data_IF_031445328889
#
_entry.id   IF_031445328889
#
_cell.length_a   1.000
_cell.length_b   1.000
_cell.length_c   1.000
_cell.angle_alpha   90.00
_cell.angle_beta   90.00
_cell.angle_gamma   90.00
#
_symmetry.space_group_name_H-M   'P 1'
#
loop_
_entity.id
_entity.type
_entity.pdbx_description
1 polymer ?
#
# COMPACT_ATOMS: atom_id res chain seq x y z
N UNK A 1 -12.68 -8.04 -25.60
CA UNK A 1 -11.32 -8.16 -24.71
C UNK A 1 -11.24 -8.32 -23.22
N UNK A 2 -10.58 -9.13 -23.36
CA UNK A 2 -9.66 -9.62 -22.06
C UNK A 2 -9.01 -8.98 -21.23
N UNK A 3 -9.88 -8.22 -19.86
CA UNK A 3 -8.54 -7.67 -19.04
C UNK A 3 -7.80 -8.00 -18.29
N UNK A 4 -6.19 -7.43 -18.69
CA UNK A 4 -5.45 -8.16 -17.92
C UNK A 4 -5.03 -8.13 -16.50
N UNK A 5 -4.25 -8.81 -15.36
CA UNK A 5 -4.67 -8.64 -14.24
C UNK A 5 -3.50 -7.32 -14.27
N UNK A 6 -2.51 -7.09 -15.04
CA UNK A 6 -1.79 -5.49 -14.64
C UNK A 6 -2.96 -4.67 -15.28
N UNK A 7 -4.09 -4.59 -15.93
CA UNK A 7 -4.51 -3.50 -15.93
C UNK A 7 -5.99 -3.53 -15.03
N UNK A 8 -6.22 -4.77 -14.13
CA UNK A 8 -7.21 -4.51 -13.00
C UNK A 8 -6.16 -3.75 -12.10
N UNK A 9 -4.89 -3.97 -11.79
CA UNK A 9 -4.08 -3.47 -10.98
C UNK A 9 -3.57 -2.12 -10.88
N UNK A 10 -3.71 -1.78 -11.99
CA UNK A 10 -3.75 0.07 -12.70
C UNK A 10 -4.97 0.83 -12.02
N UNK A 11 -6.14 0.23 -12.30
CA UNK A 11 -7.13 0.83 -11.92
C UNK A 11 -7.78 0.71 -10.64
N UNK A 12 -7.78 -0.15 -9.87
CA UNK A 12 -7.14 -0.35 -8.36
C UNK A 12 -6.81 0.42 -7.57
N UNK A 13 -5.38 0.63 -8.49
CA UNK A 13 -4.32 1.79 -8.01
C UNK A 13 -4.69 3.32 -7.81
N UNK A 14 -5.40 3.52 -9.80
CA UNK A 14 -6.07 4.85 -10.01
C UNK A 14 -7.00 5.41 -9.17
N UNK A 15 -8.30 4.32 -8.62
CA UNK A 15 -9.49 4.79 -7.26
C UNK A 15 -8.63 4.82 -6.16
N UNK A 16 -7.89 3.91 -6.04
CA UNK A 16 -7.31 4.14 -4.88
C UNK A 16 -6.57 5.73 -4.72
N UNK A 17 -5.70 5.81 -5.81
CA UNK A 17 -5.15 7.12 -5.67
C UNK A 17 -5.95 8.17 -5.29
N UNK A 18 -7.02 8.32 -6.11
CA UNK A 18 -7.92 9.49 -6.25
C UNK A 18 -9.34 9.58 -5.41
N UNK A 19 -9.52 8.37 -4.88
CA UNK A 19 -10.04 8.57 -3.36
C UNK A 19 -9.56 8.68 -2.27
N UNK A 20 -7.90 8.90 -2.13
CA UNK A 20 -6.78 9.30 -1.35
C UNK A 20 -6.59 10.33 -1.48
N UNK A 21 -6.68 10.99 -2.32
CA UNK A 21 -6.15 12.69 -2.52
C UNK A 21 -6.82 13.35 -1.77
N UNK A 22 -8.02 13.28 -1.26
CA UNK A 22 -9.03 14.67 -0.53
C UNK A 22 -8.21 14.62 0.90
N UNK A 23 -7.93 13.33 1.12
CA UNK A 23 -7.35 12.81 2.31
C UNK A 23 -5.98 13.11 3.02
N UNK A 24 -4.97 13.08 1.26
CA UNK A 24 -3.68 12.97 1.65
C UNK A 24 -3.54 14.69 1.66
N UNK A 25 -4.38 15.99 1.24
CA UNK A 25 -4.47 16.86 1.47
C UNK A 25 -4.38 17.07 3.34
N UNK A 26 -5.49 17.15 3.49
CA UNK A 26 -5.79 17.20 4.73
C UNK A 26 -5.07 16.83 6.02
N UNK A 27 -4.77 15.69 5.94
CA UNK A 27 -3.94 14.52 6.85
C UNK A 27 -2.82 14.00 6.34
N UNK A 28 -1.90 14.37 7.19
CA UNK A 28 -0.16 14.21 7.25
C UNK A 28 0.00 12.56 6.96
N UNK A 29 -0.80 12.01 8.14
CA UNK A 29 -1.03 10.86 8.36
C UNK A 29 -1.21 10.16 7.06
N UNK A 30 -2.08 10.46 6.27
CA UNK A 30 -2.53 10.10 5.13
C UNK A 30 -1.92 10.06 3.76
N UNK A 31 -0.77 11.01 3.86
CA UNK A 31 0.34 11.47 2.73
C UNK A 31 1.41 10.11 2.72
N UNK A 32 1.40 9.14 3.49
CA UNK A 32 2.59 7.98 3.21
C UNK A 32 1.56 7.13 2.62
N UNK A 33 0.35 6.90 2.64
CA UNK A 33 -0.51 5.64 2.20
C UNK A 33 -0.67 6.34 0.04
N UNK A 34 -0.80 7.95 0.17
CA UNK A 34 -1.17 8.64 -1.30
C UNK A 34 0.11 8.30 -2.09
N UNK A 35 0.98 8.62 -1.44
CA UNK A 35 2.15 8.40 -1.99
C UNK A 35 2.83 7.08 -2.90
N UNK A 36 2.51 5.70 -1.86
CA UNK A 36 2.53 4.84 -2.39
C UNK A 36 1.59 4.40 -3.55
N UNK A 37 0.30 4.69 -3.36
CA UNK A 37 -0.72 4.60 -4.73
C UNK A 37 -0.23 5.39 -5.85
N UNK A 38 0.60 6.51 -5.70
CA UNK A 38 1.04 7.41 -7.16
C UNK A 38 1.71 7.04 -7.47
N UNK A 39 3.05 6.63 -6.55
CA UNK A 39 4.23 5.63 -7.43
C UNK A 39 3.74 4.02 -8.14
N UNK A 40 3.26 3.55 -7.27
CA UNK A 40 2.46 2.25 -7.96
C UNK A 40 1.61 2.28 -9.02
N UNK A 41 0.58 3.12 -9.35
CA UNK A 41 0.29 4.02 -10.59
C UNK A 41 0.89 4.04 -11.36
N UNK A 42 2.45 4.86 -11.29
CA UNK A 42 3.53 5.01 -12.24
C UNK A 42 4.02 4.13 -12.18
N UNK A 43 4.13 2.64 -11.57
CA UNK A 43 5.25 1.60 -11.57
C UNK A 43 4.21 0.75 -12.81
N UNK A 44 3.50 0.88 -13.10
CA UNK A 44 2.28 -0.04 -13.39
C UNK A 44 1.89 0.77 -14.76
N UNK A 45 1.82 1.95 -15.00
CA UNK A 45 1.95 2.56 -16.44
C UNK A 45 3.13 2.49 -16.81
N UNK A 46 4.09 2.18 -16.40
CA UNK A 46 5.54 1.94 -17.14
C UNK A 46 5.54 0.55 -17.25
N UNK A 47 4.55 -0.78 -17.29
CA UNK A 47 4.44 -1.89 -17.61
C UNK A 47 3.84 -1.79 -19.11
N UNK A 48 3.33 -0.70 -19.54
CA UNK A 48 2.94 -0.77 -21.32
C UNK A 48 1.27 -0.48 -20.57
N UNK A 49 0.37 -0.70 -19.81
CA UNK A 49 -0.76 -0.84 -19.83
C UNK A 49 -1.94 0.07 -20.81
N UNK A 50 -1.22 1.06 -20.17
CA UNK A 50 -2.09 2.57 -20.94
C UNK A 50 -0.98 2.52 -22.10
N UNK A 51 -0.15 3.37 -22.07
CA UNK A 51 0.75 3.67 -23.58
C UNK A 51 1.75 2.29 -23.68
N UNK A 52 1.89 1.86 -24.76
CA UNK A 52 3.12 0.64 -24.58
C UNK A 52 4.14 0.84 -24.57
N UNK A 53 4.52 -0.09 -24.15
CA UNK A 53 6.22 -0.27 -23.35
C UNK A 53 6.82 0.47 -24.31
N UNK A 54 7.23 0.24 -26.13
CA UNK A 54 8.27 0.53 -26.64
C UNK A 54 7.89 2.36 -27.05
N UNK A 55 6.93 2.71 -26.67
CA UNK A 55 6.97 4.26 -26.84
C UNK A 55 7.11 5.21 -25.66
N UNK A 56 7.18 4.58 -24.24
CA UNK A 56 7.10 4.71 -23.16
C UNK A 56 9.20 4.50 -22.96
N UNK A 57 9.19 3.68 -23.40
CA UNK A 57 10.84 3.51 -23.35
C UNK A 57 11.57 4.36 -24.28
N UNK A 58 11.18 4.41 -25.50
CA UNK A 58 11.17 4.76 -26.34
C UNK A 58 11.86 6.78 -26.42
N UNK A 59 11.20 7.15 -25.12
CA UNK A 59 11.45 8.43 -24.44
C UNK A 59 12.49 8.38 -23.56
N UNK A 60 13.18 7.06 -22.85
CA UNK A 60 14.04 7.23 -22.28
C UNK A 60 15.41 6.45 -23.19
N UNK A 61 15.21 6.34 -24.63
CA UNK A 61 16.48 5.97 -24.85
C UNK A 61 16.07 4.29 -25.79
N UNK A 62 15.08 3.58 -25.46
CA UNK A 62 14.94 2.81 -26.29
C UNK A 62 15.25 1.00 -25.71
N UNK A 63 16.14 1.44 -24.51
CA UNK A 63 17.25 0.42 -23.85
C UNK A 63 16.58 -0.35 -22.88
N UNK A 64 15.44 -0.86 -22.54
CA UNK A 64 14.45 -0.68 -21.61
C UNK A 64 15.19 -0.53 -20.28
N UNK A 65 15.26 0.64 -20.04
CA UNK A 65 15.23 1.61 -18.95
C UNK A 65 13.63 2.25 -18.09
N UNK A 66 12.52 1.51 -19.05
CA UNK A 66 11.32 1.76 -18.61
C UNK A 66 11.35 1.06 -17.53
N UNK A 67 12.17 -0.14 -17.70
CA UNK A 67 12.13 -1.37 -16.73
C UNK A 67 12.72 -0.97 -15.46
N UNK A 68 13.99 -0.33 -15.43
CA UNK A 68 14.59 0.33 -14.34
C UNK A 68 13.53 0.91 -13.65
N UNK A 69 13.09 2.37 -14.03
CA UNK A 69 12.33 3.17 -13.69
C UNK A 69 11.03 2.22 -13.14
N UNK A 70 10.63 1.60 -13.47
CA UNK A 70 9.27 0.92 -13.12
C UNK A 70 9.53 0.30 -11.79
N UNK A 71 10.95 -0.82 -11.62
CA UNK A 71 11.62 -1.27 -10.60
C UNK A 71 11.70 -0.45 -9.12
N UNK A 72 12.16 1.02 -9.64
CA UNK A 72 12.56 1.84 -8.87
C UNK A 72 11.34 2.79 -8.04
N UNK A 73 10.00 2.50 -8.84
CA UNK A 73 8.81 3.36 -8.84
C UNK A 73 8.06 1.91 -7.61
N UNK A 74 7.79 0.94 -7.97
CA UNK A 74 7.24 -0.23 -7.28
C UNK A 74 8.05 -0.48 -6.06
N UNK A 75 9.42 -0.41 -5.71
CA UNK A 75 10.09 -0.81 -5.08
C UNK A 75 9.23 0.92 -4.09
N UNK A 76 9.44 1.99 -4.34
CA UNK A 76 8.97 3.22 -3.49
C UNK A 76 7.58 2.81 -3.15
N UNK A 77 7.08 2.34 -3.96
CA UNK A 77 5.48 1.85 -3.47
C UNK A 77 5.36 1.27 -2.59
N UNK A 78 5.98 -0.10 -2.48
CA UNK A 78 6.05 -0.99 -1.50
C UNK A 78 6.22 -0.42 -0.18
N UNK A 79 7.60 0.50 -0.39
CA UNK A 79 8.39 0.66 1.26
C UNK A 79 7.22 1.60 1.34
N UNK A 80 6.56 2.36 1.09
CA UNK A 80 5.52 3.64 1.77
C UNK A 80 4.31 2.83 1.89
N UNK A 81 4.12 1.80 1.01
CA UNK A 81 3.07 0.67 1.80
C UNK A 81 3.12 -0.06 3.15
N UNK A 82 4.47 -0.22 3.47
CA UNK A 82 4.61 -0.86 4.56
C UNK A 82 5.35 0.06 5.82
N UNK A 83 5.82 1.20 5.21
CA UNK A 83 5.39 2.28 6.17
C UNK A 83 4.04 3.05 6.93
N UNK A 84 3.01 2.99 5.84
CA UNK A 84 1.92 3.39 6.54
C UNK A 84 1.02 2.60 6.86
N UNK A 85 1.53 1.25 6.80
CA UNK A 85 1.20 0.09 8.09
C UNK A 85 1.74 -0.05 9.19
N UNK A 86 3.07 0.16 9.61
CA UNK A 86 3.81 0.36 10.76
C UNK A 86 3.26 1.23 11.21
N UNK A 87 2.54 2.57 10.92
CA UNK A 87 2.17 4.19 11.29
C UNK A 87 0.97 4.02 12.17
N UNK A 88 -0.21 3.05 11.26
CA UNK A 88 -1.21 2.68 11.55
C UNK A 88 -1.86 2.79 12.80
N UNK A 89 -1.33 2.22 14.17
CA UNK A 89 -1.46 2.53 15.46
C UNK A 89 -1.12 4.02 16.09
N UNK A 90 -0.58 4.49 15.24
CA UNK A 90 -0.01 6.07 15.85
C UNK A 90 1.37 5.79 15.95
N UNK A 91 2.13 5.48 15.76
CA UNK A 91 3.22 5.11 15.72
C UNK A 91 3.74 6.47 14.62
N UNK A 92 4.62 6.94 15.18
CA UNK A 92 5.22 8.41 14.38
C UNK A 92 5.88 7.60 13.20
N UNK A 93 6.06 8.07 12.13
CA UNK A 93 7.07 7.83 11.12
C UNK A 93 8.71 8.30 11.35
N UNK A 94 9.22 7.51 11.35
CA UNK A 94 10.67 7.88 11.45
C UNK A 94 11.74 8.45 9.73
N UNK A 95 11.97 9.56 9.76
CA UNK A 95 12.01 10.04 8.68
C UNK A 95 13.63 9.54 7.72
N UNK A 96 14.76 9.07 8.99
CA UNK A 96 15.98 8.19 8.73
C UNK A 96 15.55 6.95 7.75
N UNK A 97 14.49 6.13 8.50
CA UNK A 97 13.94 5.38 7.16
C UNK A 97 13.98 5.24 5.59
N UNK A 98 13.71 6.78 5.43
CA UNK A 98 13.89 6.93 3.64
C UNK A 98 15.15 6.66 3.27
N UNK A 99 16.84 6.85 3.84
CA UNK A 99 17.76 6.47 3.47
C UNK A 99 17.69 4.82 2.89
N UNK A 100 16.78 3.82 4.00
CA UNK A 100 16.85 2.46 2.70
C UNK A 100 16.02 2.88 1.36
N UNK A 101 15.96 3.73 0.94
CA UNK A 101 15.22 3.83 -0.25
C UNK A 101 16.50 3.92 -1.64
N UNK A 102 17.38 4.49 -1.22
CA UNK A 102 18.42 4.79 -2.36
C UNK A 102 19.26 3.57 -1.98
N UNK A 103 19.35 2.81 -0.77
CA UNK A 103 20.39 1.81 -0.50
C UNK A 103 19.62 0.58 -1.65
N UNK A 104 18.38 0.59 -1.34
CA UNK A 104 17.32 -0.79 -2.19
C UNK A 104 17.74 -0.37 -3.72
N UNK A 105 17.51 1.27 -4.30
CA UNK A 105 17.90 1.10 -5.58
C UNK A 105 19.10 1.02 -6.00
N UNK A 106 20.53 1.27 -5.22
CA UNK A 106 21.82 1.49 -5.67
C UNK A 106 22.39 -0.21 -5.99
N UNK A 107 21.01 -1.18 -5.33
CA UNK A 107 21.61 -2.64 -5.00
C UNK A 107 21.56 -3.16 -6.51
N UNK A 108 20.17 -2.48 -7.17
CA UNK A 108 19.62 -3.33 -8.32
C UNK A 108 19.94 -2.50 -9.52
N UNK A 109 20.36 -1.00 -9.62
CA UNK A 109 20.77 -0.06 -10.74
C UNK A 109 21.94 -0.31 -10.51
N UNK A 110 23.07 -0.77 -10.10
CA UNK A 110 24.04 -0.95 -10.87
C UNK A 110 24.36 -2.24 -11.41
N UNK A 111 23.76 -3.40 -10.92
CA UNK A 111 23.92 -4.82 -11.69
C UNK A 111 23.21 -4.25 -13.49
N UNK A 112 21.99 -3.64 -13.41
CA UNK A 112 21.57 -2.77 -14.63
C UNK A 112 22.23 -2.36 -15.65
N UNK A 113 23.07 -1.52 -14.61
CA UNK A 113 24.06 -0.58 -15.78
C UNK A 113 24.72 -2.00 -16.35
N UNK A 114 25.30 -3.00 -15.20
CA UNK A 114 26.39 -3.94 -15.79
C UNK A 114 25.76 -4.68 -16.45
N UNK A 115 24.60 -4.16 -16.96
CA UNK A 115 23.91 -5.74 -18.70
C UNK A 115 24.74 -5.02 -19.84
N UNK A 116 25.52 -6.02 -20.15
CA UNK A 116 25.98 -5.34 -21.36
C UNK A 116 25.34 -5.05 -22.75
N UNK A 117 24.30 -6.29 -22.66
CA UNK A 117 23.32 -6.28 -23.89
C UNK A 117 22.05 -6.17 -23.56
N UNK A 118 21.17 -5.14 -23.64
CA UNK A 118 19.96 -4.79 -23.12
C UNK A 118 18.89 -4.76 -24.12
N UNK A 119 19.44 -5.21 -25.34
CA UNK A 119 18.78 -5.26 -26.64
C UNK A 119 17.75 -3.90 -27.21
N UNK A 120 16.79 -4.13 -27.91
CA UNK A 120 15.67 -3.25 -27.92
C UNK A 120 14.89 -3.49 -27.08
N UNK A 121 14.07 -2.51 -26.93
CA UNK A 121 12.42 -2.52 -25.63
C UNK A 121 11.86 -3.61 -26.50
N UNK A 122 11.86 -4.47 -25.44
CA UNK A 122 10.32 -5.55 -25.31
C UNK A 122 9.45 -5.42 -24.05
N UNK A 123 8.84 -6.56 -24.39
CA UNK A 123 7.29 -6.63 -23.18
C UNK A 123 8.54 -7.96 -21.86
N UNK A 124 9.17 -8.99 -22.66
CA UNK A 124 9.66 -10.26 -22.44
C UNK A 124 10.93 -9.90 -21.93
N UNK A 125 11.26 -8.62 -21.81
CA UNK A 125 13.10 -8.12 -21.61
C UNK A 125 13.72 -8.89 -20.53
N UNK A 126 12.76 -9.59 -19.45
CA UNK A 126 13.51 -10.17 -18.36
C UNK A 126 13.38 -11.66 -18.76
N UNK A 127 12.47 -12.39 -19.48
CA UNK A 127 12.69 -13.53 -19.94
C UNK A 127 13.86 -13.66 -21.20
N UNK A 128 13.70 -12.70 -22.17
CA UNK A 128 14.78 -13.33 -23.50
C UNK A 128 16.01 -12.67 -22.69
N UNK A 129 16.10 -12.11 -21.57
CA UNK A 129 18.07 -11.97 -21.60
C UNK A 129 17.97 -12.70 -20.14
N UNK A 130 17.32 -13.62 -19.56
CA UNK A 130 17.88 -14.16 -18.23
C UNK A 130 18.81 -15.00 -18.12
N UNK A 131 19.38 -15.40 -19.58
CA UNK A 131 20.32 -16.17 -19.09
C UNK A 131 21.99 -15.31 -19.04
N UNK A 132 21.64 -13.72 -18.98
CA UNK A 132 23.11 -12.87 -18.26
C UNK A 132 23.30 -12.86 -17.47
N UNK A 133 24.41 -12.80 -16.24
CA UNK A 133 24.59 -12.73 -15.17
C UNK A 133 23.82 -11.13 -14.58
N UNK A 134 24.46 -10.27 -14.91
CA UNK A 134 23.83 -9.11 -14.85
C UNK A 134 22.24 -8.82 -14.84
N UNK A 135 21.78 -9.26 -15.50
CA UNK A 135 20.35 -9.25 -15.63
C UNK A 135 19.45 -9.99 -14.38
N UNK A 136 20.07 -11.49 -14.28
CA UNK A 136 19.99 -11.82 -13.16
C UNK A 136 20.23 -11.36 -11.38
N UNK A 137 20.78 -10.58 -11.48
CA UNK A 137 21.55 -9.88 -10.21
C UNK A 137 20.57 -8.68 -10.38
N UNK A 138 20.38 -7.84 -11.21
CA UNK A 138 19.11 -6.71 -11.17
C UNK A 138 17.78 -7.54 -10.57
N UNK A 139 17.45 -8.33 -11.36
CA UNK A 139 15.96 -8.90 -11.03
C UNK A 139 15.60 -9.61 -9.84
N UNK A 140 16.89 -10.02 -9.67
CA UNK A 140 16.94 -10.75 -8.16
C UNK A 140 17.11 -9.94 -7.27
N UNK A 141 18.07 -8.82 -7.05
CA UNK A 141 18.34 -7.82 -6.03
C UNK A 141 17.05 -6.88 -5.86
N UNK A 142 16.18 -6.68 -6.80
CA UNK A 142 15.21 -5.81 -6.72
C UNK A 142 13.79 -7.00 -6.22
N UNK A 143 13.65 -8.01 -6.12
CA UNK A 143 12.72 -9.17 -5.77
C UNK A 143 13.16 -9.50 -4.15
N UNK A 144 14.89 -9.10 -3.68
CA UNK A 144 15.07 -9.50 -2.70
C UNK A 144 14.60 -8.35 -2.17
N UNK A 145 14.42 -7.12 -2.18
CA UNK A 145 14.01 -6.26 -1.66
C UNK A 145 12.70 -5.78 -1.47
N UNK A 146 12.14 -6.51 -2.54
CA UNK A 146 10.13 -6.68 -2.44
C UNK A 146 10.36 -7.78 -1.16
N UNK A 147 11.06 -8.62 -0.84
CA UNK A 147 10.77 -9.83 -0.18
C UNK A 147 11.04 -9.19 1.39
N UNK A 148 11.98 -8.31 1.65
CA UNK A 148 12.39 -7.87 2.37
C UNK A 148 11.44 -6.88 3.08
N UNK A 149 10.86 -6.05 1.88
CA UNK A 149 9.60 -5.17 2.94
C UNK A 149 8.32 -6.22 3.27
N UNK A 150 8.17 -6.78 2.21
CA UNK A 150 6.87 -7.85 2.16
C UNK A 150 7.18 -8.72 4.02
N UNK A 151 8.57 -9.42 4.38
CA UNK A 151 8.94 -9.75 5.61
C UNK A 151 8.15 -8.49 6.63
N UNK A 152 8.78 -7.15 6.37
CA UNK A 152 8.94 -6.21 7.53
C UNK A 152 7.08 -5.86 7.58
N UNK A 153 7.01 -6.01 6.69
CA UNK A 153 5.13 -4.94 6.69
C UNK A 153 4.60 -6.92 7.48
N UNK A 154 4.75 -7.49 7.13
CA UNK A 154 4.22 -8.86 7.59
C UNK A 154 3.97 -8.77 9.00
N UNK A 155 5.77 -9.03 9.63
CA UNK A 155 6.00 -8.81 10.93
C UNK A 155 5.50 -7.96 11.31
N UNK A 156 5.28 -6.60 11.04
CA UNK A 156 4.88 -5.13 12.17
C UNK A 156 3.18 -5.49 11.88
N UNK A 157 2.40 -5.98 10.91
CA UNK A 157 1.33 -6.29 10.78
C UNK A 157 0.70 -7.25 11.81
N UNK A 158 1.35 -8.20 12.35
CA UNK A 158 1.75 -9.09 13.21
C UNK A 158 0.51 -9.02 14.23
N UNK A 159 -0.49 -10.12 14.74
CA UNK A 159 -1.44 -9.86 15.92
C UNK A 159 -2.15 -9.20 15.82
N UNK A 160 -2.47 -8.10 14.92
CA UNK A 160 -4.11 -7.07 14.56
C UNK A 160 -4.86 -7.39 13.66
N UNK A 161 -5.75 -7.31 14.63
CA UNK A 161 -7.40 -7.77 14.50
C UNK A 161 -8.46 -7.61 13.56
N UNK A 162 -8.18 -6.15 13.23
CA UNK A 162 -9.30 -5.72 11.82
C UNK A 162 -9.34 -7.12 11.02
N UNK A 163 -10.62 -6.83 9.83
CA UNK A 163 -10.59 -7.39 8.76
C UNK A 163 -9.63 -6.92 7.79
N UNK A 164 -9.57 -5.67 7.24
CA UNK A 164 -9.11 -5.05 6.77
C UNK A 164 -7.82 -5.79 6.38
N UNK A 165 -6.64 -6.31 7.89
CA UNK A 165 -5.55 -6.32 7.66
C UNK A 165 -5.46 -7.91 7.24
N UNK A 166 -6.68 -8.69 7.59
CA UNK A 166 -6.44 -10.12 6.34
C UNK A 166 -6.26 -10.27 5.21
N UNK A 167 -6.79 -9.23 3.88
CA UNK A 167 -6.43 -8.64 2.95
C UNK A 167 -5.29 -8.67 2.79
N UNK A 168 -4.89 -7.63 3.42
CA UNK A 168 -3.09 -6.85 2.98
C UNK A 168 -2.45 -8.14 3.28
N UNK A 169 -2.50 -9.08 4.71
CA UNK A 169 -1.64 -9.96 4.85
C UNK A 169 -1.96 -10.80 3.49
N UNK A 170 -2.90 -11.23 3.17
CA UNK A 170 -2.90 -12.38 2.40
C UNK A 170 -2.48 -11.83 0.79
N UNK A 171 -2.21 -10.49 0.45
CA UNK A 171 -1.88 -10.31 -0.90
C UNK A 171 -0.30 -9.69 -0.54
N UNK A 172 0.31 -9.54 0.73
CA UNK A 172 1.78 -9.51 1.00
C UNK A 172 1.99 -10.91 1.29
N UNK A 173 1.64 -11.80 1.49
CA UNK A 173 2.33 -13.31 0.89
C UNK A 173 2.26 -13.56 -0.29
N UNK A 174 1.19 -13.21 -1.07
CA UNK A 174 1.08 -13.57 -2.40
C UNK A 174 2.15 -12.98 -3.08
N UNK A 175 2.54 -11.60 -2.56
CA UNK A 175 3.76 -10.87 -3.51
C UNK A 175 4.85 -11.40 -3.35
N UNK A 176 5.30 -11.44 -1.42
CA UNK A 176 6.57 -12.09 -1.04
C UNK A 176 6.52 -13.93 -2.09
N UNK A 177 5.37 -14.56 -2.00
CA UNK A 177 5.74 -15.86 -2.75
C UNK A 177 6.20 -15.75 -4.46
N UNK A 178 5.38 -15.06 -4.88
CA UNK A 178 5.26 -14.99 -5.77
C UNK A 178 7.32 -14.08 -6.21
N UNK A 179 7.56 -13.38 -5.62
CA UNK A 179 8.36 -12.37 -5.55
C UNK A 179 10.17 -13.53 -5.06
N UNK A 180 9.82 -14.69 -4.63
CA UNK A 180 10.50 -15.67 -4.30
C UNK A 180 10.99 -16.64 -5.73
N UNK A 181 9.69 -17.17 -6.14
CA UNK A 181 9.61 -17.86 -7.42
C UNK A 181 10.21 -17.61 -8.34
N UNK A 182 10.22 -16.02 -8.82
CA UNK A 182 11.28 -15.14 -9.53
C UNK A 182 12.40 -15.51 -9.54
N UNK A 183 12.94 -15.47 -8.07
CA UNK A 183 13.93 -15.17 -8.16
C UNK A 183 14.48 -16.33 -8.25
N UNK A 184 13.87 -17.82 -8.23
CA UNK A 184 13.92 -19.40 -8.28
C UNK A 184 14.24 -19.46 -9.81
N UNK A 185 13.34 -19.06 -10.35
CA UNK A 185 13.23 -19.00 -11.94
C UNK A 185 14.39 -18.33 -12.83
N UNK A 186 14.75 -17.27 -11.98
CA UNK A 186 15.81 -16.42 -12.78
C UNK A 186 16.99 -17.59 -12.77
N UNK A 187 17.50 -17.86 -11.13
CA UNK A 187 18.51 -18.89 -10.80
C UNK A 187 18.68 -20.07 -11.67
N UNK A 188 17.25 -20.59 -11.63
CA UNK A 188 17.63 -22.21 -12.72
C UNK A 188 17.98 -21.70 -13.77
N UNK A 189 17.50 -20.57 -14.72
CA UNK A 189 17.65 -20.04 -15.90
C UNK A 189 19.10 -19.70 -16.08
N UNK A 190 19.60 -18.87 -15.06
CA UNK A 190 21.44 -18.67 -15.34
C UNK A 190 22.61 -19.77 -15.31
N UNK A 191 22.03 -20.52 -14.17
CA UNK A 191 22.67 -21.92 -13.77
C UNK A 191 22.39 -22.86 -15.00
N UNK A 192 21.96 -22.66 -16.15
CA UNK A 192 22.01 -23.17 -17.42
C UNK A 192 21.31 -24.74 -17.17
N UNK A 193 19.74 -24.48 -17.07
CA UNK A 193 18.43 -25.56 -17.04
C UNK A 193 17.90 -25.31 -17.98
N UNK A 194 18.08 -24.19 -19.12
CA UNK A 194 18.00 -23.84 -19.77
C UNK A 194 16.44 -23.54 -20.04
N UNK A 195 15.39 -23.02 -21.47
CA UNK A 195 14.62 -22.99 -21.83
C UNK A 195 13.24 -24.44 -21.59
N UNK A 196 13.54 -24.96 -20.42
CA UNK A 196 12.87 -26.12 -20.28
C UNK A 196 11.40 -25.63 -20.05
N UNK A 197 10.17 -26.64 -20.30
CA UNK A 197 8.82 -26.50 -19.95
C UNK A 197 8.47 -26.74 -18.81
N UNK A 198 9.46 -27.18 -17.90
CA UNK A 198 9.32 -27.12 -16.20
C UNK A 198 9.60 -25.67 -16.26
N UNK A 199 10.95 -25.22 -15.90
CA UNK A 199 11.60 -24.01 -15.74
C UNK A 199 10.34 -22.78 -16.53
N UNK A 200 9.95 -22.57 -17.58
CA UNK A 200 8.75 -21.55 -18.38
C UNK A 200 7.91 -21.95 -17.24
N UNK A 201 7.04 -23.37 -16.89
CA UNK A 201 5.90 -22.73 -16.15
C UNK A 201 6.40 -22.44 -14.54
N UNK A 202 7.14 -22.47 -14.05
CA UNK A 202 8.21 -21.86 -12.76
C UNK A 202 7.73 -20.25 -12.85
N UNK A 203 7.94 -19.97 -14.03
CA UNK A 203 8.28 -18.02 -14.27
C UNK A 203 6.71 -17.89 -14.38
N UNK A 204 5.87 -18.66 -15.07
CA UNK A 204 4.40 -18.36 -15.40
C UNK A 204 3.57 -18.19 -14.66
N UNK A 205 4.15 -18.54 -12.97
CA UNK A 205 3.43 -18.74 -11.65
C UNK A 205 3.69 -17.63 -10.93
N UNK A 206 4.27 -16.72 -11.40
CA UNK A 206 4.98 -15.18 -11.12
C UNK A 206 3.32 -14.33 -10.96
N UNK A 207 3.06 -14.20 -12.13
CA UNK A 207 2.23 -12.52 -12.77
C UNK A 207 0.89 -12.53 -11.93
N UNK A 208 0.32 -13.95 -11.59
CA UNK A 208 -1.27 -13.82 -11.23
C UNK A 208 -0.77 -13.65 -9.55
N UNK A 209 -0.23 -14.07 -8.81
CA UNK A 209 0.12 -13.74 -7.56
C UNK A 209 0.67 -12.76 -7.01
N UNK A 210 1.49 -12.20 -7.99
CA UNK A 210 2.07 -10.85 -7.92
C UNK A 210 0.78 -9.66 -7.87
N UNK A 211 0.60 -9.42 -8.88
CA UNK A 211 -0.72 -8.46 -8.94
C UNK A 211 -1.68 -8.78 -8.65
N UNK A 212 -2.54 -9.78 -8.30
CA UNK A 212 -3.40 -10.42 -7.36
C UNK A 212 -3.40 -10.14 -6.06
N UNK A 213 -1.78 -10.13 -5.81
CA UNK A 213 -1.30 -9.42 -4.53
C UNK A 213 -1.58 -7.85 -4.21
N UNK A 214 -0.96 -7.57 -4.94
CA UNK A 214 -1.16 -6.04 -5.07
C UNK A 214 -2.43 -5.23 -5.08
N UNK A 215 -3.45 -6.22 -5.88
CA UNK A 215 -5.09 -5.53 -5.91
C UNK A 215 -5.60 -6.06 -4.53
N UNK A 216 -5.16 -7.69 -3.99
CA UNK A 216 -5.83 -7.47 -2.46
C UNK A 216 -5.11 -6.76 -1.24
N UNK A 217 -3.95 -6.03 -2.02
CA UNK A 217 -3.32 -5.05 -0.81
C UNK A 217 -4.24 -3.51 -0.95
N UNK A 218 -4.37 -3.02 -2.04
CA UNK A 218 -5.07 -2.39 -2.22
C UNK A 218 -6.48 -2.10 -1.85
N UNK A 219 -7.16 -3.18 -1.89
CA UNK A 219 -8.40 -3.45 -1.63
C UNK A 219 -8.38 -3.45 -0.50
N UNK A 220 -7.45 -4.38 0.15
CA UNK A 220 -7.51 -4.06 2.16
C UNK A 220 -7.12 -2.70 2.48
N UNK A 221 -6.53 -1.90 2.17
CA UNK A 221 -6.26 0.08 2.04
C UNK A 221 -7.87 0.57 1.89
N UNK A 222 -8.33 0.24 0.73
CA UNK A 222 -10.00 0.47 0.54
C UNK A 222 -10.87 0.17 1.78
N UNK A 223 -10.79 -0.70 2.43
CA UNK A 223 -12.07 -1.30 3.27
C UNK A 223 -11.23 -0.37 4.85
N UNK A 224 -10.09 -0.22 4.77
CA UNK A 224 -9.28 0.27 6.04
C UNK A 224 -10.23 1.70 6.10
N UNK A 225 -10.05 2.24 4.71
CA UNK A 225 -9.93 3.32 4.72
C UNK A 225 -12.05 4.14 4.74
N UNK A 226 -12.47 3.37 4.37
CA UNK A 226 -14.13 3.26 4.15
C UNK A 226 -14.36 3.13 5.90
N UNK A 227 -13.88 2.21 5.94
CA UNK A 227 -14.54 1.73 7.86
C UNK A 227 -13.84 3.21 8.40
N UNK A 228 -12.69 3.48 8.48
CA UNK A 228 -12.23 4.86 9.09
C UNK A 228 -13.06 5.98 8.94
N UNK A 229 -13.30 6.47 7.76
CA UNK A 229 -14.34 7.42 7.43
C UNK A 229 -15.40 7.15 8.15
N UNK A 230 -16.21 6.13 8.08
CA UNK A 230 -17.35 5.84 8.80
C UNK A 230 -17.36 5.88 10.31
N UNK A 231 -16.52 5.33 11.10
CA UNK A 231 -15.94 5.44 12.16
C UNK A 231 -16.28 7.21 12.52
N UNK A 232 -15.42 7.74 11.98
CA UNK A 232 -15.28 9.27 12.26
C UNK A 232 -16.38 10.38 12.23
N UNK A 233 -17.44 9.56 11.05
CA UNK A 233 -18.96 10.46 10.76
C UNK A 233 -19.61 9.89 12.13
N UNK A 234 -20.04 8.78 12.23
CA UNK A 234 -20.26 8.56 13.18
C UNK A 234 -20.29 8.83 14.59
N UNK A 235 -18.69 9.06 14.82
CA UNK A 235 -18.33 10.32 16.33
C UNK A 235 -18.54 11.32 15.67
N UNK A 236 -18.44 11.99 14.83
CA UNK A 236 -18.72 13.87 14.83
C UNK A 236 -20.14 13.59 15.04
N UNK A 237 -21.30 12.45 14.68
CA UNK A 237 -22.90 12.62 14.74
C UNK A 237 -22.73 12.14 16.17
N UNK A 238 -22.71 11.39 16.75
CA UNK A 238 -22.39 11.18 18.08
C UNK A 238 -22.18 12.21 19.07
N UNK A 239 -21.19 13.02 18.88
CA UNK A 239 -20.17 14.24 19.20
C UNK A 239 -21.73 15.80 19.16
N UNK A 240 -22.46 15.38 17.80
CA UNK A 240 -23.22 16.75 17.64
C UNK A 240 -24.61 16.48 19.01
N UNK A 241 -24.14 14.99 19.04
CA UNK A 241 -26.24 14.52 19.66
C UNK A 241 -25.82 14.82 21.22
N UNK A 242 -24.58 14.69 21.14
CA UNK A 242 -23.81 14.08 23.01
C UNK A 242 -23.81 16.15 23.39
N UNK A 243 -23.28 16.94 22.12
CA UNK A 243 -23.24 18.06 22.18
C UNK A 243 -24.93 19.39 23.13
N UNK A 244 -25.74 18.52 22.09
CA UNK A 244 -27.33 18.90 22.05
C UNK A 244 -27.79 18.28 23.28
N UNK A 245 -27.66 17.32 23.75
CA UNK A 245 -27.98 16.58 25.20
C UNK A 245 -27.24 17.65 26.97
N UNK A 246 -26.02 18.05 26.82
CA UNK A 246 -25.41 18.76 27.61
C UNK A 246 -26.05 20.28 27.24
N UNK A 247 -25.91 20.79 26.44
CA UNK A 247 -26.91 22.08 26.13
C UNK A 247 -28.45 21.86 26.89
N UNK A 248 -29.27 20.79 26.89
CA UNK A 248 -30.60 20.97 26.95
C UNK A 248 -30.49 20.93 28.43
N UNK A 249 -29.21 20.29 29.48
CA UNK A 249 -29.11 20.34 30.43
C UNK A 249 -28.76 21.64 31.31
N UNK A 250 -28.10 22.14 30.34
CA UNK A 250 -27.76 24.14 30.63
C UNK A 250 -26.12 24.13 30.96
N UNK A 251 -25.79 22.90 30.47
CA UNK A 251 -24.23 23.15 30.32
C UNK A 251 -23.33 23.97 29.45
N UNK A 252 -22.60 24.72 29.62
CA UNK A 252 -21.51 25.43 28.79
C UNK A 252 -20.52 24.34 28.04
N UNK A 253 -21.25 23.92 26.70
CA UNK A 253 -19.84 22.96 25.93
C UNK A 253 -19.23 24.31 25.12
N UNK A 254 -17.66 24.42 25.59
CA UNK A 254 -16.93 24.87 25.18
C UNK A 254 -16.21 24.29 23.67
N UNK A 255 -16.51 24.28 22.46
CA UNK A 255 -16.04 23.83 21.61
C UNK A 255 -13.99 24.27 21.67
N UNK A 256 -13.47 22.93 21.42
CA UNK A 256 -12.01 23.18 21.31
C UNK A 256 -11.87 23.16 19.62
N UNK A 257 -11.44 24.46 19.42
CA UNK A 257 -10.68 24.33 18.13
C UNK A 257 -9.89 23.19 17.49
N UNK A 258 -9.94 22.30 16.67
CA UNK A 258 -9.11 21.68 15.96
C UNK A 258 -9.41 19.76 16.83
N UNK A 259 -10.24 19.63 17.65
CA UNK A 259 -10.56 18.87 18.28
C UNK A 259 -10.47 17.55 17.59
N UNK A 260 -9.69 16.11 17.57
CA UNK A 260 -10.42 14.90 17.10
C UNK A 260 -11.68 14.84 17.61
N UNK A 261 -12.93 13.93 17.04
CA UNK A 261 -14.14 14.06 17.30
C UNK A 261 -14.62 12.76 18.15
N UNK A 262 -13.17 11.67 17.99
CA UNK A 262 -13.14 10.96 18.85
C UNK A 262 -13.34 11.35 20.27
N UNK A 263 -11.82 12.19 20.40
CA UNK A 263 -11.66 13.10 21.93
C UNK A 263 -12.89 13.78 22.15
N UNK A 264 -13.63 14.34 21.06
CA UNK A 264 -14.74 15.00 21.88
C UNK A 264 -15.96 14.52 22.14
N UNK A 265 -16.03 13.02 21.50
CA UNK A 265 -17.21 12.48 21.62
C UNK A 265 -17.10 11.87 23.04
N UNK A 266 -15.84 11.17 23.48
CA UNK A 266 -15.62 10.96 24.36
C UNK A 266 -15.29 11.86 26.09
N UNK A 267 -15.04 12.96 25.84
CA UNK A 267 -15.08 14.35 26.75
C UNK A 267 -16.75 14.52 27.06
N UNK A 268 -17.63 15.05 26.14
CA UNK A 268 -18.45 15.25 26.32
C UNK A 268 -19.89 14.31 27.26
N UNK A 269 -19.13 12.24 26.31
CA UNK A 269 -19.40 11.25 27.37
C UNK A 269 -19.48 11.59 28.53
N UNK A 270 -18.15 11.98 28.71
CA UNK A 270 -17.67 11.51 30.10
C UNK A 270 -18.44 12.84 31.40
N UNK A 271 -18.19 13.93 30.86
CA UNK A 271 -19.27 15.17 31.44
C UNK A 271 -20.56 14.77 31.64
N UNK A 272 -21.81 14.17 30.26
CA UNK A 272 -22.39 13.81 31.20
C UNK A 272 -22.94 12.45 31.81
N UNK A 273 -21.82 11.27 31.98
CA UNK A 273 -21.90 10.49 33.21
C UNK A 273 -21.53 11.12 34.65
N UNK A 274 -20.85 12.28 34.28
CA UNK A 274 -20.61 13.17 35.92
C UNK A 274 -21.69 13.23 36.12
N UNK A 275 -22.81 14.07 35.39
CA UNK A 275 -24.09 14.46 35.81
C UNK A 275 -25.10 13.66 36.00
N UNK A 276 -25.31 12.34 35.36
CA UNK A 276 -25.83 11.50 35.50
C UNK A 276 -25.52 10.80 37.12
N UNK A 277 -24.27 10.92 38.10
CA UNK A 277 -24.58 10.41 38.95
C UNK A 277 -24.86 11.46 39.83
N UNK A 278 -25.36 12.80 39.57
CA UNK A 278 -26.49 13.35 40.40
C UNK A 278 -27.53 13.74 39.84
N UNK A 279 -28.29 13.01 38.98
CA UNK A 279 -29.32 13.07 37.99
C UNK A 279 -29.63 12.00 37.48
N UNK A 280 -31.01 11.09 37.18
CA UNK A 280 -31.82 10.70 36.76
C UNK A 280 -31.63 10.85 34.67
N UNK A 281 -30.68 9.55 34.00
CA UNK A 281 -30.50 9.86 32.70
C UNK A 281 -31.61 9.48 31.90
N UNK A 282 -32.58 10.68 30.85
CA UNK A 282 -33.20 9.98 30.43
C UNK A 282 -32.96 8.92 29.66
N UNK A 283 -33.81 7.88 28.58
CA UNK A 283 -34.36 6.78 27.35
C UNK A 283 -32.85 7.21 26.76
N UNK A 284 -33.24 8.48 25.85
CA UNK A 284 -32.06 8.77 25.26
C UNK A 284 -30.67 8.92 25.22
N UNK A 285 -30.55 10.25 26.65
CA UNK A 285 -29.04 9.98 27.32
C UNK A 285 -28.37 8.53 27.69
N UNK A 286 -28.52 7.84 27.59
CA UNK A 286 -28.37 5.85 28.20
C UNK A 286 -28.37 5.54 27.01
N UNK A 287 -28.89 5.79 25.78
CA UNK A 287 -28.67 5.11 24.65
C UNK A 287 -27.22 6.19 23.97
N UNK A 288 -27.32 7.49 23.57
CA UNK A 288 -26.37 7.87 23.64
C UNK A 288 -24.98 7.51 24.37
N UNK A 289 -24.69 7.62 25.53
CA UNK A 289 -23.59 7.29 26.30
C UNK A 289 -22.80 5.67 25.82
N UNK A 290 -23.95 4.33 26.06
CA UNK A 290 -24.00 3.34 25.53
C UNK A 290 -23.16 3.13 23.92
N UNK A 291 -23.37 3.91 23.42
CA UNK A 291 -22.91 4.36 22.25
C UNK A 291 -21.22 4.89 21.63
N UNK A 292 -21.35 5.94 22.76
CA UNK A 292 -19.72 6.40 22.75
C UNK A 292 -18.87 5.93 23.98
N UNK A 293 -18.93 4.93 24.60
CA UNK A 293 -17.97 4.17 25.45
C UNK A 293 -18.13 2.71 24.49
#
# INVERSE_FOLDING_TARGET
MTLSIESVAFLALLVLTLIRLPSAIREPSSRLTWIATITGLAAVFMVGVVVPLPIVDGWLGGTNVANLIQNILATTAFWFVMQAALTLDGSRFNPRSLWELPAMFVSFTVPFLLITDRGSTTDEFIKESADQYGLWAYASLYMGCVVLIMVRMLRGIHGRKPRPYILIRVGAWAILGASLIEIVYLTLRVAGLGRTPSVEAVGALFTIPFYGGVVLVCAGIIVFAIARAGRRSMNATLGRLLAKASLDRGMIVKPIPDEDPVHETYRLAVRLTDIANSQELTKRERVLLRAAT
#
